data_IF_509248320033
#
_entry.id   IF_509248320033
#
_cell.length_a   1.000
_cell.length_b   1.000
_cell.length_c   1.000
_cell.angle_alpha   90.00
_cell.angle_beta   90.00
_cell.angle_gamma   90.00
#
_symmetry.space_group_name_H-M   'P 1'
#
loop_
_entity.id
_entity.type
_entity.pdbx_description
1 polymer ?
#
# COMPACT_ATOMS: atom_id res chain seq x y z
N UNK A 1 -30.89 3.40 -9.88
CA UNK A 1 -29.91 4.04 -10.73
C UNK A 1 -28.93 2.62 -10.14
N UNK A 2 -28.61 2.21 -11.74
CA UNK A 2 -27.71 0.81 -11.29
C UNK A 2 -26.09 1.42 -10.83
N UNK A 3 -26.02 1.19 -9.54
CA UNK A 3 -24.82 1.71 -9.17
C UNK A 3 -23.52 0.88 -9.95
N UNK A 4 -23.55 -0.50 -10.15
CA UNK A 4 -22.59 -1.56 -10.43
C UNK A 4 -22.46 -1.34 -12.50
N UNK A 5 -23.19 -0.84 -12.76
CA UNK A 5 -23.02 -0.88 -13.74
C UNK A 5 -22.59 0.79 -13.97
N UNK A 6 -22.84 2.06 -13.57
CA UNK A 6 -22.42 3.47 -13.28
C UNK A 6 -20.76 3.19 -13.02
N UNK A 7 -20.23 2.43 -12.37
CA UNK A 7 -19.12 2.10 -11.83
C UNK A 7 -18.29 1.21 -12.81
N UNK A 8 -19.19 0.20 -13.79
CA UNK A 8 -18.59 -0.38 -15.08
C UNK A 8 -18.00 0.81 -16.37
N UNK A 9 -19.06 1.38 -16.24
CA UNK A 9 -18.76 2.78 -17.62
C UNK A 9 -17.57 3.56 -17.54
N UNK A 10 -17.94 3.85 -16.18
CA UNK A 10 -17.06 4.87 -15.82
C UNK A 10 -14.99 4.80 -16.03
N UNK A 11 -15.49 2.75 -15.50
CA UNK A 11 -13.74 2.77 -15.48
C UNK A 11 -13.58 2.29 -16.87
N UNK A 12 -14.95 1.93 -17.77
CA UNK A 12 -14.62 1.46 -19.35
C UNK A 12 -14.04 2.99 -19.91
N UNK A 13 -14.40 4.10 -19.70
CA UNK A 13 -14.53 5.60 -20.27
C UNK A 13 -13.23 5.85 -19.53
N UNK A 14 -12.66 5.38 -18.19
CA UNK A 14 -11.39 5.97 -17.97
C UNK A 14 -9.81 5.20 -19.32
N UNK A 15 -10.28 3.99 -19.65
CA UNK A 15 -9.60 3.01 -20.21
C UNK A 15 -9.35 3.43 -21.46
N UNK A 16 -10.75 3.90 -21.77
CA UNK A 16 -10.79 4.59 -23.39
C UNK A 16 -9.99 6.24 -23.31
N UNK A 17 -9.83 6.84 -22.56
CA UNK A 17 -9.79 8.05 -22.12
C UNK A 17 -7.77 8.06 -22.27
N UNK A 18 -7.24 6.84 -21.74
CA UNK A 18 -6.03 6.82 -21.49
C UNK A 18 -5.51 5.91 -22.32
N UNK A 19 -5.90 5.27 -23.42
CA UNK A 19 -5.86 4.65 -24.61
C UNK A 19 -5.91 5.20 -25.77
N UNK A 20 -6.23 6.12 -25.48
CA UNK A 20 -6.61 7.34 -26.67
C UNK A 20 -5.52 8.21 -27.00
N UNK A 21 -5.40 8.03 -28.72
CA UNK A 21 -3.36 7.96 -29.17
C UNK A 21 -3.24 9.53 -29.45
N UNK A 22 -4.56 10.03 -29.67
CA UNK A 22 -4.35 11.86 -29.81
C UNK A 22 -3.86 12.65 -28.61
N UNK A 23 -4.98 12.17 -27.72
CA UNK A 23 -5.02 12.63 -26.35
C UNK A 23 -4.78 11.94 -25.00
N UNK A 24 -4.55 10.81 -25.21
CA UNK A 24 -4.26 9.98 -23.91
C UNK A 24 -3.05 10.24 -23.92
N UNK A 25 -2.36 8.69 -22.95
CA UNK A 25 -1.67 8.58 -22.50
C UNK A 25 -0.17 8.58 -23.78
N UNK A 26 1.06 9.23 -23.25
CA UNK A 26 1.82 8.97 -24.01
C UNK A 26 3.45 9.23 -23.76
N UNK A 27 4.12 9.01 -24.20
CA UNK A 27 5.78 9.65 -23.74
C UNK A 27 6.03 10.75 -23.38
N UNK A 28 6.61 11.56 -22.54
CA UNK A 28 6.95 13.00 -22.27
C UNK A 28 6.14 13.75 -22.49
N UNK A 29 4.50 13.38 -21.83
CA UNK A 29 3.25 13.84 -21.77
C UNK A 29 3.28 15.90 -21.75
N UNK A 30 4.23 16.29 -20.85
CA UNK A 30 4.65 17.75 -20.88
C UNK A 30 5.97 18.49 -21.01
N UNK A 31 6.18 17.75 -22.09
CA UNK A 31 7.50 18.18 -22.95
C UNK A 31 8.83 18.63 -21.91
N UNK A 32 9.34 17.97 -20.99
CA UNK A 32 9.86 17.80 -20.19
C UNK A 32 11.11 17.93 -20.95
N UNK A 33 12.21 19.18 -21.04
CA UNK A 33 13.55 19.31 -21.61
C UNK A 33 14.60 19.17 -20.67
N UNK A 34 14.73 18.54 -19.80
CA UNK A 34 15.82 18.11 -18.34
C UNK A 34 15.71 16.75 -17.88
N UNK A 35 16.32 15.98 -17.75
CA UNK A 35 16.29 15.16 -16.79
C UNK A 35 16.99 15.38 -15.19
N UNK A 36 17.69 16.85 -15.25
CA UNK A 36 18.17 17.06 -14.02
C UNK A 36 17.67 17.97 -13.01
N UNK A 37 16.17 18.08 -13.80
CA UNK A 37 15.62 18.92 -12.89
C UNK A 37 14.75 18.40 -11.64
N UNK A 38 14.10 18.12 -10.79
CA UNK A 38 13.21 17.67 -10.07
C UNK A 38 12.12 18.09 -10.75
N UNK A 39 10.72 17.38 -10.94
CA UNK A 39 9.40 18.46 -11.00
C UNK A 39 8.94 19.35 -10.34
N UNK A 40 9.59 19.38 -8.61
CA UNK A 40 9.26 20.83 -8.30
C UNK A 40 10.38 22.07 -9.12
N UNK A 41 11.01 21.71 -9.83
CA UNK A 41 12.58 22.67 -9.97
C UNK A 41 11.93 23.52 -11.13
N UNK A 42 10.54 22.69 -12.12
CA UNK A 42 10.70 22.96 -13.57
C UNK A 42 9.36 24.03 -13.67
N UNK A 43 9.99 25.45 -13.43
CA UNK A 43 8.87 26.63 -13.21
C UNK A 43 7.69 26.85 -14.07
N UNK A 44 7.43 26.46 -14.37
CA UNK A 44 6.32 26.47 -15.79
C UNK A 44 5.51 24.99 -15.62
N UNK A 45 5.93 23.96 -14.66
CA UNK A 45 5.17 23.35 -14.77
C UNK A 45 3.69 22.83 -14.89
N UNK A 46 3.04 23.60 -13.67
CA UNK A 46 2.09 23.92 -13.45
C UNK A 46 0.78 23.90 -14.64
N UNK A 47 1.27 25.39 -15.26
CA UNK A 47 0.86 25.58 -17.11
C UNK A 47 0.98 24.25 -17.84
N UNK A 48 1.91 24.09 -18.11
CA UNK A 48 2.42 22.60 -18.66
C UNK A 48 1.34 21.40 -18.81
N UNK A 49 1.00 21.53 -17.21
CA UNK A 49 -0.01 20.23 -16.70
C UNK A 49 -1.34 20.36 -17.29
N UNK A 50 -1.51 22.11 -17.13
CA UNK A 50 -2.79 21.90 -17.78
C UNK A 50 -3.22 22.69 -18.91
N UNK A 51 -1.95 22.46 -19.82
CA UNK A 51 -2.15 22.52 -21.26
C UNK A 51 -2.21 21.30 -21.55
N UNK A 52 -1.33 20.11 -21.24
CA UNK A 52 -1.10 19.46 -21.79
C UNK A 52 -1.73 17.75 -21.05
N UNK A 53 -2.54 18.06 -19.62
CA UNK A 53 -2.92 17.11 -18.80
C UNK A 53 -4.59 17.56 -18.82
N UNK A 54 -5.67 17.41 -19.66
CA UNK A 54 -6.64 17.61 -19.05
C UNK A 54 -7.40 16.81 -18.13
N UNK A 55 -8.42 17.82 -17.80
CA UNK A 55 -8.99 17.14 -16.37
C UNK A 55 -9.46 16.32 -16.93
N UNK A 56 -10.05 15.74 -17.93
CA UNK A 56 -11.01 14.03 -18.27
C UNK A 56 -9.73 13.22 -17.99
N UNK A 57 -8.58 13.56 -18.84
CA UNK A 57 -6.86 12.16 -18.32
C UNK A 57 -7.31 12.20 -17.06
N UNK A 58 -6.67 13.77 -16.49
CA UNK A 58 -6.40 13.39 -15.19
C UNK A 58 -7.25 12.20 -13.97
N UNK A 59 -8.78 12.72 -14.09
CA UNK A 59 -9.74 11.99 -13.87
C UNK A 59 -9.29 10.48 -14.16
N UNK A 60 -9.33 10.23 -15.33
CA UNK A 60 -9.24 8.74 -15.99
C UNK A 60 -8.57 8.07 -14.91
N UNK A 61 -7.13 8.83 -15.21
CA UNK A 61 -5.58 8.15 -14.39
C UNK A 61 -6.18 7.48 -12.89
N UNK A 62 -6.46 8.75 -12.03
CA UNK A 62 -6.86 9.07 -10.82
C UNK A 62 -7.99 7.84 -10.27
N UNK A 63 -8.82 7.90 -11.04
CA UNK A 63 -10.30 7.29 -10.68
C UNK A 63 -10.29 5.88 -11.16
N UNK A 64 -10.11 5.46 -12.19
CA UNK A 64 -10.12 4.21 -12.61
C UNK A 64 -9.99 3.34 -11.76
N UNK A 65 -8.68 2.91 -10.63
CA UNK A 65 -8.96 1.67 -10.09
C UNK A 65 -9.92 1.88 -8.86
N UNK A 66 -10.48 3.16 -7.98
CA UNK A 66 -11.60 3.23 -7.13
C UNK A 66 -12.98 2.35 -8.10
N UNK A 67 -13.04 2.69 -9.63
CA UNK A 67 -14.30 2.43 -9.70
C UNK A 67 -13.81 0.70 -9.82
N UNK A 68 -13.07 0.59 -10.00
CA UNK A 68 -12.45 -1.40 -10.55
C UNK A 68 -12.81 -2.24 -9.17
N UNK A 69 -12.48 -1.00 -7.98
CA UNK A 69 -12.79 -1.69 -7.20
C UNK A 69 -14.28 -1.80 -5.96
N UNK A 70 -15.26 -0.68 -6.89
CA UNK A 70 -16.84 -1.14 -6.31
C UNK A 70 -17.28 -2.18 -6.81
N UNK A 71 -16.54 -2.57 -8.04
CA UNK A 71 -17.80 -3.68 -8.84
C UNK A 71 -17.67 -5.09 -8.28
N UNK A 72 -18.78 -5.64 -8.15
CA UNK A 72 -19.29 -6.76 -8.24
C UNK A 72 -18.67 -7.59 -8.92
N UNK A 73 -19.00 -7.26 -10.11
CA UNK A 73 -18.31 -8.08 -11.51
C UNK A 73 -17.57 -7.71 -12.25
N UNK A 74 -16.66 -7.59 -12.72
CA UNK A 74 -15.80 -7.35 -14.19
C UNK A 74 -16.11 -8.37 -15.05
N UNK A 75 -16.33 -7.32 -16.37
CA UNK A 75 -16.63 -7.58 -17.69
C UNK A 75 -15.56 -7.75 -18.19
N UNK A 76 -14.96 -8.63 -19.51
CA UNK A 76 -14.09 -8.76 -20.31
C UNK A 76 -13.74 -7.62 -21.22
N UNK A 77 -14.35 -6.61 -20.83
CA UNK A 77 -13.68 -5.41 -21.76
C UNK A 77 -12.64 -4.88 -20.49
N UNK A 78 -13.24 -4.55 -19.24
CA UNK A 78 -12.61 -3.87 -18.23
C UNK A 78 -11.15 -5.09 -17.87
N UNK A 79 -11.04 -6.42 -18.00
CA UNK A 79 -9.81 -6.98 -17.85
C UNK A 79 -9.11 -6.94 -18.96
N UNK A 80 -9.50 -6.63 -20.48
CA UNK A 80 -8.83 -6.21 -21.60
C UNK A 80 -8.23 -4.60 -21.29
N UNK A 81 -9.26 -3.81 -21.08
CA UNK A 81 -8.65 -2.50 -20.42
C UNK A 81 -7.40 -2.75 -19.33
N UNK A 82 -7.60 -2.79 -18.44
CA UNK A 82 -6.50 -3.45 -17.44
C UNK A 82 -4.96 -4.13 -18.13
N UNK A 83 -5.42 -5.40 -18.70
CA UNK A 83 -4.22 -5.87 -19.42
C UNK A 83 -3.51 -4.86 -20.22
N UNK A 84 -4.58 -4.19 -21.41
CA UNK A 84 -3.81 -2.87 -22.04
C UNK A 84 -2.87 -1.94 -21.22
N UNK A 85 -3.23 -1.49 -20.07
CA UNK A 85 -3.01 -0.55 -18.91
C UNK A 85 -1.28 -1.19 -18.41
N UNK A 86 -1.35 -2.24 -18.13
CA UNK A 86 -0.33 -3.01 -17.39
C UNK A 86 0.88 -3.86 -18.11
N UNK A 87 0.45 -4.30 -19.08
CA UNK A 87 1.41 -5.03 -20.54
C UNK A 87 1.90 -4.39 -21.08
N UNK A 88 2.33 -3.45 -21.46
CA UNK A 88 2.55 -2.07 -22.47
C UNK A 88 3.59 -0.81 -21.69
N UNK A 89 3.83 0.12 -22.12
CA UNK A 89 4.27 1.20 -22.00
C UNK A 89 3.85 2.36 -21.48
N UNK A 90 2.02 1.67 -21.81
CA UNK A 90 1.41 2.48 -21.01
C UNK A 90 1.13 2.69 -19.36
N UNK A 91 1.70 1.75 -18.76
CA UNK A 91 1.84 1.59 -17.67
C UNK A 91 2.93 2.70 -17.30
N UNK A 92 4.40 3.16 -17.77
CA UNK A 92 4.98 4.06 -17.96
C UNK A 92 4.53 5.33 -18.42
N UNK A 93 3.42 5.80 -19.42
CA UNK A 93 2.67 6.87 -19.76
C UNK A 93 2.09 7.26 -18.21
N UNK A 94 0.89 6.35 -17.80
CA UNK A 94 0.68 6.35 -16.37
C UNK A 94 1.13 7.14 -15.44
N UNK A 95 2.35 6.23 -15.39
CA UNK A 95 2.94 6.86 -14.14
C UNK A 95 4.15 8.45 -14.39
N UNK A 96 3.90 8.69 -15.60
CA UNK A 96 4.02 10.18 -15.71
C UNK A 96 3.48 11.06 -15.20
N UNK A 97 2.08 10.88 -16.05
CA UNK A 97 0.70 11.35 -15.48
C UNK A 97 0.60 11.38 -13.60
N UNK A 98 0.83 9.92 -13.30
CA UNK A 98 0.41 10.12 -11.60
C UNK A 98 1.69 10.89 -10.98
N UNK A 99 2.75 10.91 -11.26
CA UNK A 99 3.88 11.43 -10.79
C UNK A 99 4.04 13.16 -11.28
N UNK A 100 3.66 13.80 -12.27
CA UNK A 100 2.94 15.07 -12.16
C UNK A 100 1.81 15.99 -11.76
N UNK A 101 1.11 14.34 -11.41
CA UNK A 101 -0.27 15.16 -11.12
C UNK A 101 -0.47 14.82 -9.15
N UNK A 102 0.96 14.87 -8.57
CA UNK A 102 1.43 14.53 -7.72
C UNK A 102 0.43 13.37 -6.20
N UNK A 103 -0.13 12.56 -7.01
CA UNK A 103 -0.71 11.26 -7.02
C UNK A 103 -0.37 9.96 -6.48
N UNK A 104 -0.08 9.77 -5.29
CA UNK A 104 1.23 8.28 -5.26
C UNK A 104 0.00 7.08 -5.83
N UNK A 105 1.00 6.60 -6.86
CA UNK A 105 -0.12 5.41 -7.24
C UNK A 105 -0.23 4.04 -6.46
N UNK A 106 0.51 4.19 -6.06
CA UNK A 106 0.53 2.80 -4.76
C UNK A 106 -1.30 2.83 -3.93
N UNK A 107 -1.82 3.95 -3.44
CA UNK A 107 -2.90 3.70 -2.58
C UNK A 107 -4.35 3.27 -4.00
N UNK A 108 -3.72 3.45 -5.76
CA UNK A 108 -5.24 3.99 -6.70
C UNK A 108 -5.05 2.25 -6.79
N UNK A 109 -3.45 1.24 -6.78
CA UNK A 109 -3.72 -0.44 -7.19
C UNK A 109 -4.26 -0.87 -5.63
N UNK A 110 -4.32 -0.27 -4.72
CA UNK A 110 -4.96 -1.13 -3.40
C UNK A 110 -6.40 -1.83 -3.77
N UNK A 111 -6.98 -0.93 -4.20
CA UNK A 111 -8.55 -1.33 -4.78
C UNK A 111 -8.73 -2.65 -5.93
N UNK A 112 -7.51 -2.95 -6.70
CA UNK A 112 -7.24 -4.02 -7.06
C UNK A 112 -6.86 -5.35 -6.31
N UNK A 113 -6.74 -5.11 -5.13
CA UNK A 113 -6.63 -6.20 -4.46
C UNK A 113 -8.12 -6.77 -3.64
N UNK A 114 -9.10 -6.08 -3.61
CA UNK A 114 -10.23 -6.61 -3.47
C UNK A 114 -10.89 -7.33 -4.59
N UNK A 115 -10.31 -6.87 -5.50
CA UNK A 115 -10.60 -8.15 -6.75
C UNK A 115 -9.80 -8.91 -6.85
N UNK A 116 -9.38 -9.34 -6.11
CA UNK A 116 -8.25 -10.34 -6.90
C UNK A 116 -8.97 -11.66 -7.08
N UNK A 117 -9.74 -12.21 -7.05
CA UNK A 117 -10.62 -13.21 -6.97
C UNK A 117 -11.41 -13.51 -8.80
N UNK A 118 -11.76 -12.32 -9.02
CA UNK A 118 -12.07 -12.06 -10.25
C UNK A 118 -10.87 -11.98 -11.33
N UNK A 119 -9.59 -11.78 -11.24
CA UNK A 119 -8.10 -11.92 -11.64
C UNK A 119 -7.77 -12.96 -12.67
N UNK A 120 -7.76 -13.39 -13.81
CA UNK A 120 -6.79 -14.30 -14.20
C UNK A 120 -5.38 -14.04 -14.11
N UNK A 121 -4.54 -15.37 -13.90
CA UNK A 121 -3.73 -15.60 -13.19
C UNK A 121 -2.25 -14.92 -13.78
N UNK A 122 -2.17 -14.72 -15.29
CA UNK A 122 -1.94 -14.10 -16.36
C UNK A 122 -1.79 -12.28 -15.64
N UNK A 123 -3.08 -11.82 -15.32
CA UNK A 123 -3.35 -10.44 -15.29
C UNK A 123 -2.85 -10.00 -14.02
N UNK A 124 -3.24 -10.95 -12.88
CA UNK A 124 -2.55 -10.80 -11.83
C UNK A 124 -1.26 -10.92 -10.79
N UNK A 125 -0.62 -11.62 -11.88
CA UNK A 125 0.90 -11.64 -12.12
C UNK A 125 1.64 -10.37 -12.75
N UNK A 126 1.24 -9.62 -13.63
CA UNK A 126 1.50 -8.16 -14.15
C UNK A 126 1.00 -7.19 -13.16
N UNK A 127 -0.14 -7.44 -12.68
CA UNK A 127 -0.58 -6.44 -11.41
C UNK A 127 0.27 -6.92 -10.33
N UNK A 128 1.21 -7.76 -10.28
CA UNK A 128 2.06 -7.75 -8.92
C UNK A 128 3.51 -7.45 -9.47
N UNK A 129 3.76 -7.31 -10.60
CA UNK A 129 4.86 -7.05 -11.27
C UNK A 129 5.11 -5.39 -10.88
N UNK A 130 3.74 -4.77 -11.78
CA UNK A 130 3.49 -3.22 -11.63
C UNK A 130 3.74 -2.87 -10.01
N UNK A 131 2.73 -3.21 -9.02
CA UNK A 131 2.83 -2.87 -8.08
C UNK A 131 4.90 -2.90 -7.52
N UNK A 132 5.40 -4.39 -7.47
CA UNK A 132 7.04 -4.21 -7.17
C UNK A 132 7.74 -2.96 -7.92
N UNK A 133 6.92 -2.79 -9.10
CA UNK A 133 7.92 -1.76 -9.52
C UNK A 133 7.88 -0.37 -9.33
N UNK A 134 6.45 -0.30 -8.90
CA UNK A 134 6.15 0.82 -8.32
C UNK A 134 6.38 1.28 -6.97
N UNK A 135 6.30 0.69 -6.00
CA UNK A 135 7.08 0.08 -4.48
C UNK A 135 8.58 0.55 -4.54
N UNK A 136 9.25 -0.41 -5.50
CA UNK A 136 10.51 -0.40 -5.57
C UNK A 136 11.13 1.68 -6.04
N UNK A 137 10.22 1.82 -6.48
CA UNK A 137 10.93 2.81 -6.72
C UNK A 137 10.02 4.38 -6.84
N UNK A 138 9.32 4.43 -6.06
CA UNK A 138 8.11 5.21 -5.41
C UNK A 138 8.87 6.84 -5.05
N UNK A 139 9.88 6.84 -4.68
CA UNK A 139 10.99 8.04 -5.03
C UNK A 139 11.19 8.75 -6.17
N UNK A 140 11.60 8.03 -7.30
CA UNK A 140 11.96 8.59 -8.49
C UNK A 140 11.21 8.60 -9.14
N UNK A 141 9.88 7.63 -8.92
CA UNK A 141 8.27 8.27 -9.57
C UNK A 141 7.79 9.52 -9.77
N UNK A 142 7.72 10.12 -8.42
CA UNK A 142 7.39 11.23 -7.65
C UNK A 142 8.17 12.36 -7.75
N UNK A 143 9.66 12.15 -7.78
CA UNK A 143 9.89 13.51 -7.60
C UNK A 143 10.45 13.67 -8.94
N UNK A 144 10.62 12.84 -9.93
CA UNK A 144 11.13 13.36 -11.42
C UNK A 144 10.46 12.50 -12.37
N UNK A 145 9.88 12.80 -13.18
CA UNK A 145 9.29 11.62 -14.63
C UNK A 145 10.27 11.39 -15.00
N UNK A 146 11.73 12.06 -15.63
CA UNK A 146 12.25 10.97 -16.87
C UNK A 146 13.34 10.21 -15.86
N UNK A 147 13.49 10.32 -14.52
CA UNK A 147 13.71 9.09 -13.37
C UNK A 147 13.05 7.44 -13.81
N UNK A 148 12.00 7.67 -14.26
CA UNK A 148 11.35 6.81 -14.39
C UNK A 148 11.80 5.80 -15.05
N UNK A 149 12.28 6.77 -16.56
CA UNK A 149 12.88 6.11 -17.50
C UNK A 149 14.79 5.66 -17.28
N UNK A 150 15.64 6.51 -16.72
CA UNK A 150 16.45 6.84 -16.40
C UNK A 150 16.88 6.06 -15.39
N UNK A 151 16.15 5.72 -14.36
CA UNK A 151 16.92 5.11 -13.21
C UNK A 151 15.87 3.92 -12.56
N UNK A 152 14.33 4.38 -12.89
CA UNK A 152 13.57 3.09 -12.65
C UNK A 152 13.68 1.80 -13.61
N UNK A 153 13.22 2.11 -14.61
CA UNK A 153 13.70 1.07 -15.90
C UNK A 153 14.61 0.19 -15.70
N UNK A 154 15.81 1.04 -15.96
CA UNK A 154 17.23 -0.01 -16.65
C UNK A 154 17.69 -0.96 -15.24
N UNK A 155 17.56 -0.72 -13.89
CA UNK A 155 17.26 -1.50 -12.81
C UNK A 155 16.50 -2.82 -12.39
N UNK A 156 15.67 -2.69 -12.78
CA UNK A 156 14.85 -3.80 -12.88
C UNK A 156 15.42 -5.08 -13.52
N UNK A 157 14.29 -6.47 -12.52
CA UNK A 157 14.84 -7.45 -13.04
C UNK A 157 14.79 -7.99 -14.40
N UNK A 158 15.81 -8.85 -14.98
CA UNK A 158 15.78 -9.15 -16.78
C UNK A 158 14.99 -9.73 -17.09
N UNK A 159 13.93 -10.47 -16.10
CA UNK A 159 12.58 -11.14 -16.80
C UNK A 159 11.28 -10.05 -16.18
N UNK A 160 11.51 -8.71 -16.06
CA UNK A 160 10.75 -7.81 -15.96
C UNK A 160 10.14 -7.43 -17.32
N UNK A 161 8.80 -8.03 -17.23
CA UNK A 161 7.93 -7.35 -18.74
C UNK A 161 7.82 -5.95 -19.10
N UNK A 162 8.67 -5.38 -18.06
CA UNK A 162 9.22 -3.65 -18.51
C UNK A 162 10.38 -3.59 -19.31
N UNK A 163 10.74 -4.44 -19.57
CA UNK A 163 11.81 -4.41 -19.96
C UNK A 163 11.96 -4.05 -21.73
N UNK A 164 10.95 -4.54 -22.09
CA UNK A 164 10.70 -3.88 -23.33
C UNK A 164 10.42 -2.36 -23.82
N UNK A 165 10.11 -1.26 -22.97
CA UNK A 165 9.87 -0.22 -22.41
C UNK A 165 11.41 0.24 -22.42
N UNK A 166 12.55 -0.38 -22.13
CA UNK A 166 14.17 0.49 -21.98
C UNK A 166 14.09 0.91 -23.78
N UNK A 167 13.47 0.17 -24.92
CA UNK A 167 13.79 -0.24 -26.48
C UNK A 167 13.63 1.56 -26.87
N UNK A 168 12.59 2.14 -26.30
CA UNK A 168 11.85 3.53 -26.66
C UNK A 168 12.64 4.75 -27.17
N UNK A 169 13.71 4.64 -27.56
CA UNK A 169 14.98 5.08 -28.04
C UNK A 169 15.31 6.34 -27.29
N UNK A 170 14.94 6.23 -25.53
CA UNK A 170 15.58 6.90 -24.57
C UNK A 170 16.96 6.60 -24.34
N UNK A 171 18.34 7.13 -24.43
CA UNK A 171 19.47 6.32 -24.44
C UNK A 171 19.46 6.20 -22.44
N UNK A 172 19.36 4.73 -22.31
CA UNK A 172 19.49 4.43 -21.09
C UNK A 172 20.67 3.73 -20.60
N UNK A 173 21.04 4.08 -19.29
CA UNK A 173 22.34 3.08 -18.79
C UNK A 173 22.33 1.62 -19.30
N UNK A 174 23.18 1.23 -18.90
CA UNK A 174 23.64 -0.30 -19.75
C UNK A 174 24.30 -0.94 -18.25
N UNK A 175 23.59 -1.79 -17.26
CA UNK A 175 23.75 -2.40 -15.82
C UNK A 175 24.85 -3.07 -16.57
N UNK A 176 26.28 -3.37 -16.15
CA UNK A 176 27.34 -4.07 -16.42
C UNK A 176 27.51 -5.08 -15.55
N UNK A 177 27.48 -4.95 -14.29
CA UNK A 177 27.57 -5.82 -12.80
C UNK A 177 26.55 -5.21 -11.59
N UNK A 178 26.07 -6.11 -10.87
CA UNK A 178 25.57 -5.66 -9.63
C UNK A 178 24.21 -5.23 -10.03
N UNK A 179 23.36 -5.87 -11.42
CA UNK A 179 22.06 -6.06 -11.51
C UNK A 179 20.72 -7.00 -10.17
N UNK A 180 20.21 -6.02 -10.03
CA UNK A 180 18.79 -7.29 -9.62
C UNK A 180 18.23 -8.55 -10.25
N UNK A 181 18.66 -9.48 -9.91
CA UNK A 181 18.10 -10.41 -10.36
C UNK A 181 16.65 -10.77 -10.55
N UNK A 182 16.09 -10.33 -8.90
CA UNK A 182 14.83 -10.66 -8.86
C UNK A 182 14.18 -9.43 -7.72
N UNK A 183 12.78 -8.92 -7.86
CA UNK A 183 12.79 -7.87 -6.74
C UNK A 183 12.89 -8.85 -5.76
N UNK A 184 13.63 -7.97 -4.49
CA UNK A 184 13.49 -7.99 -3.43
C UNK A 184 12.31 -8.50 -2.24
N UNK A 185 12.60 -9.49 -1.41
CA UNK A 185 11.40 -9.75 -0.68
C UNK A 185 11.06 -8.86 0.08
N UNK A 186 12.14 -8.27 0.58
CA UNK A 186 11.98 -6.89 1.68
C UNK A 186 11.73 -5.29 0.92
N UNK A 187 9.84 -5.25 1.72
CA UNK A 187 9.82 -3.94 0.59
C UNK A 187 9.76 -2.93 1.57
N UNK A 188 10.64 -2.04 1.34
CA UNK A 188 10.98 -0.43 2.24
C UNK A 188 12.18 -0.99 2.73
N UNK A 189 13.04 0.15 3.37
CA UNK A 189 13.45 0.03 5.06
C UNK A 189 13.24 -0.36 5.88
N UNK A 190 13.39 -1.15 7.22
CA UNK A 190 12.84 -1.92 8.10
C UNK A 190 12.80 -0.97 8.82
N UNK A 191 11.37 -1.20 9.85
CA UNK A 191 10.66 -0.09 10.34
C UNK A 191 11.29 0.07 11.90
N UNK A 192 11.98 1.01 12.40
CA UNK A 192 12.74 1.59 13.35
C UNK A 192 12.18 1.92 14.49
N UNK A 193 12.32 1.51 15.51
CA UNK A 193 12.01 2.81 17.12
C UNK A 193 11.71 1.84 18.08
N UNK A 194 11.65 0.41 18.19
CA UNK A 194 11.76 -0.02 19.04
C UNK A 194 13.21 -0.17 19.62
N UNK A 195 13.93 -0.58 20.96
CA UNK A 195 14.96 -0.06 21.35
C UNK A 195 15.53 -1.94 22.34
N UNK A 196 14.03 -2.50 21.75
CA UNK A 196 14.30 -4.44 22.04
C UNK A 196 13.72 -5.11 21.34
N UNK A 197 13.95 -6.27 21.29
CA UNK A 197 13.13 -7.47 20.48
C UNK A 197 11.65 -7.13 20.27
N UNK A 198 11.18 -7.14 19.39
CA UNK A 198 9.93 -7.64 18.95
C UNK A 198 9.29 -8.72 18.85
N UNK A 199 8.33 -8.74 19.60
CA UNK A 199 8.03 -10.38 19.64
C UNK A 199 6.69 -10.28 18.85
N UNK A 200 5.94 -9.84 18.83
CA UNK A 200 4.58 -9.61 17.83
C UNK A 200 4.37 -8.43 17.31
N UNK A 201 3.47 -8.66 15.98
CA UNK A 201 2.99 -7.82 14.85
C UNK A 201 1.27 -8.55 14.47
N UNK A 202 0.72 -7.10 14.65
CA UNK A 202 -0.17 -7.57 13.59
C UNK A 202 -0.80 -6.12 12.70
N UNK A 203 -1.52 -6.35 11.92
CA UNK A 203 -2.02 -5.60 10.71
C UNK A 203 -3.48 -5.12 11.76
N UNK A 204 -3.56 -3.78 10.75
CA UNK A 204 -5.54 -3.21 11.19
C UNK A 204 -6.18 -4.05 10.42
N UNK A 205 -7.28 -4.06 10.21
CA UNK A 205 -8.23 -4.68 9.55
C UNK A 205 -8.51 -4.39 8.27
N UNK A 206 -8.38 -2.28 8.19
CA UNK A 206 -8.02 -1.85 6.75
C UNK A 206 -6.89 -2.04 6.38
N UNK A 207 -5.62 -2.20 6.68
CA UNK A 207 -4.33 -2.75 5.95
C UNK A 207 -3.53 -1.29 6.56
N UNK A 208 -4.10 -0.12 6.99
CA UNK A 208 -3.63 1.22 7.37
C UNK A 208 -2.67 0.71 7.95
N UNK A 209 -2.77 0.56 9.07
CA UNK A 209 -1.68 0.52 10.33
C UNK A 209 -1.17 -1.04 10.68
N UNK A 210 0.03 -0.81 11.45
CA UNK A 210 0.72 -2.64 11.84
C UNK A 210 0.91 -1.82 13.12
N UNK A 211 0.54 -2.87 14.14
CA UNK A 211 0.72 -2.49 15.58
C UNK A 211 1.91 -3.85 15.87
N UNK A 212 2.94 -3.30 16.97
CA UNK A 212 4.09 -3.85 17.10
C UNK A 212 4.37 -4.08 19.00
N UNK A 213 4.08 -5.26 19.53
CA UNK A 213 4.82 -5.29 20.70
C UNK A 213 5.74 -5.83 21.19
N UNK A 214 6.70 -5.00 21.51
CA UNK A 214 8.35 -5.26 22.07
C UNK A 214 8.58 -5.42 23.65
N UNK A 215 9.63 -6.34 23.61
CA UNK A 215 10.53 -6.19 25.27
C UNK A 215 10.63 -4.38 25.74
N UNK A 216 10.70 -3.90 25.22
CA UNK A 216 10.95 -2.31 25.15
C UNK A 216 9.97 -1.91 26.07
N UNK A 217 9.02 -2.55 26.50
CA UNK A 217 7.51 -2.30 26.99
C UNK A 217 6.87 -1.44 26.25
N UNK A 218 6.51 -1.03 24.99
CA UNK A 218 6.00 -0.02 24.22
C UNK A 218 5.21 -1.27 23.09
N UNK A 219 4.78 -0.74 22.51
CA UNK A 219 3.39 -0.89 21.75
C UNK A 219 3.91 0.26 20.69
N UNK A 220 4.13 -0.01 19.38
CA UNK A 220 3.90 0.92 18.11
C UNK A 220 3.21 0.96 17.46
N UNK A 221 2.78 2.00 16.72
CA UNK A 221 1.49 2.14 15.81
C UNK A 221 2.43 2.75 14.54
N UNK A 222 1.76 1.54 13.59
CA UNK A 222 2.97 2.72 11.92
C UNK A 222 2.18 2.35 10.84
N UNK A 223 2.21 3.76 10.66
CA UNK A 223 1.57 4.33 9.42
C UNK A 223 1.84 2.69 8.42
N UNK A 224 1.18 2.59 7.81
CA UNK A 224 1.88 1.80 6.45
C UNK A 224 1.85 2.37 4.87
N UNK A 225 1.60 3.82 4.82
CA UNK A 225 1.55 4.20 3.78
C UNK A 225 3.46 5.51 3.62
N UNK A 226 3.63 5.54 5.24
CA UNK A 226 4.58 6.62 5.49
C UNK A 226 5.53 5.55 5.74
N UNK A 227 5.52 4.55 6.54
CA UNK A 227 6.31 3.53 7.21
C UNK A 227 7.21 4.15 8.23
N UNK A 228 6.20 4.42 8.89
CA UNK A 228 6.85 5.85 10.09
C UNK A 228 5.91 5.76 11.43
N UNK A 229 6.39 5.93 12.62
CA UNK A 229 5.70 5.63 13.53
C UNK A 229 4.51 6.48 13.68
N UNK A 230 3.29 6.35 14.05
CA UNK A 230 1.92 6.93 14.28
C UNK A 230 1.43 7.50 15.59
N UNK A 231 2.34 8.57 16.23
CA UNK A 231 2.40 9.11 17.63
C UNK A 231 3.16 8.60 18.54
N UNK A 232 2.80 8.63 19.53
CA UNK A 232 3.80 7.88 20.65
C UNK A 232 3.96 6.56 20.57
N UNK A 233 5.14 6.17 20.89
CA UNK A 233 4.59 4.37 21.90
C UNK A 233 3.83 4.62 23.00
N UNK A 234 2.77 3.64 22.74
CA UNK A 234 2.16 3.32 24.03
C UNK A 234 3.11 2.95 25.28
N UNK A 235 3.58 3.23 26.21
CA UNK A 235 4.53 3.08 27.15
C UNK A 235 3.80 2.09 28.42
N UNK A 236 4.06 1.17 28.68
CA UNK A 236 3.43 -0.16 29.67
C UNK A 236 4.80 0.28 31.02
N UNK A 237 4.53 0.62 31.91
CA UNK A 237 5.61 0.72 33.43
C UNK A 237 5.60 -0.63 33.92
N UNK A 238 5.03 -1.66 33.77
CA UNK A 238 5.18 -3.05 33.98
C UNK A 238 5.26 -3.87 33.22
N UNK A 239 6.35 -4.71 32.77
CA UNK A 239 6.72 -5.80 32.10
C UNK A 239 6.72 -5.90 30.91
N UNK A 240 7.30 -7.15 30.31
CA UNK A 240 7.38 -6.87 28.82
C UNK A 240 5.90 -7.63 28.08
N UNK A 241 6.08 -7.23 27.02
CA UNK A 241 4.97 -7.87 25.97
C UNK A 241 4.86 -8.85 25.13
N UNK A 242 4.10 -9.27 24.83
CA UNK A 242 4.42 -10.49 24.64
C UNK A 242 3.19 -10.85 22.85
N UNK A 243 2.14 -10.06 22.75
CA UNK A 243 1.13 -10.09 21.95
C UNK A 243 0.03 -8.94 21.70
N UNK A 244 -0.03 -8.48 20.77
CA UNK A 244 -0.78 -7.93 20.15
C UNK A 244 -1.53 -7.97 19.65
N UNK A 245 -3.34 -7.51 19.21
CA UNK A 245 -4.13 -7.72 18.21
C UNK A 245 -5.13 -7.25 18.22
N UNK A 246 -5.29 -6.48 16.48
CA UNK A 246 -6.71 -5.46 16.29
C UNK A 246 -8.02 -6.33 16.38
N UNK A 247 -8.88 -5.39 16.94
CA UNK A 247 -10.34 -5.65 16.80
C UNK A 247 -10.70 -5.34 15.31
N UNK A 248 -11.51 -6.82 15.17
CA UNK A 248 -12.18 -6.66 13.69
C UNK A 248 -12.97 -5.38 12.74
N UNK A 249 -12.87 -4.60 14.08
CA UNK A 249 -13.58 -2.91 13.50
C UNK A 249 -12.24 -1.88 13.64
N UNK A 250 -11.38 -2.47 13.75
CA UNK A 250 -10.02 -1.73 14.26
C UNK A 250 -9.68 -0.44 14.93
N UNK A 251 -10.55 -0.69 15.78
CA UNK A 251 -10.88 0.64 16.88
C UNK A 251 -10.17 0.45 17.86
N UNK A 252 -9.97 -1.09 18.20
CA UNK A 252 -9.43 -1.71 19.56
C UNK A 252 -8.05 -2.30 19.03
N UNK A 253 -6.73 -2.17 19.94
CA UNK A 253 -5.50 -2.74 19.74
C UNK A 253 -6.01 -3.69 21.60
N UNK A 254 -5.96 -5.10 21.37
CA UNK A 254 -6.30 -5.80 22.85
C UNK A 254 -4.23 -6.50 22.61
N UNK A 255 -3.73 -6.63 23.77
CA UNK A 255 -2.21 -6.94 24.04
C UNK A 255 -2.03 -7.51 25.34
N UNK A 256 -1.74 -8.68 25.45
CA UNK A 256 -0.82 -9.33 26.89
C UNK A 256 0.41 -8.95 26.83
N UNK A 257 0.03 -8.73 28.20
CA UNK A 257 1.45 -8.38 29.38
C UNK A 257 2.08 -9.72 30.15
N UNK A 258 2.91 -9.77 30.75
CA UNK A 258 3.58 -10.48 31.44
C UNK A 258 3.41 -10.56 33.19
N UNK A 259 2.67 -9.29 33.65
CA UNK A 259 1.95 -9.20 35.04
C UNK A 259 0.67 -9.71 35.01
N UNK A 260 0.42 -10.34 33.88
CA UNK A 260 -0.67 -11.58 33.66
C UNK A 260 -1.95 -10.82 33.06
N UNK A 261 -2.34 -9.52 32.98
CA UNK A 261 -3.09 -8.66 32.49
C UNK A 261 -3.32 -8.94 30.93
N UNK A 262 -4.42 -8.71 30.53
CA UNK A 262 -4.95 -8.40 29.10
C UNK A 262 -4.96 -6.70 28.70
N UNK A 263 -4.96 -5.75 28.35
CA UNK A 263 -5.41 -4.37 28.01
C UNK A 263 -5.43 -4.18 26.35
N UNK A 264 -6.78 -3.20 26.92
CA UNK A 264 -7.47 -2.56 25.31
C UNK A 264 -6.63 -1.48 25.45
N UNK A 265 -6.60 -0.84 24.34
CA UNK A 265 -6.19 0.48 23.46
C UNK A 265 -6.88 0.85 22.60
N UNK A 266 -7.37 1.71 22.72
CA UNK A 266 -8.45 2.58 21.77
C UNK A 266 -7.45 3.35 20.95
N UNK A 267 -7.46 2.84 19.19
CA UNK A 267 -6.30 3.38 18.06
C UNK A 267 -6.54 4.80 17.96
N UNK A 268 -7.62 5.22 18.39
CA UNK A 268 -7.79 6.20 17.54
C UNK A 268 -7.35 7.94 18.64
N UNK A 269 -7.68 7.40 20.32
CA UNK A 269 -6.88 7.86 20.96
C UNK A 269 -6.02 7.76 21.64
N UNK A 270 -5.60 7.28 21.36
CA UNK A 270 -4.48 6.48 21.56
C UNK A 270 -4.13 6.17 23.42
N UNK A 271 -5.00 5.80 23.77
CA UNK A 271 -5.58 5.42 25.60
C UNK A 271 -6.29 4.21 26.02
N UNK A 272 -5.50 4.05 27.12
CA UNK A 272 -6.18 2.78 27.51
C UNK A 272 -7.42 2.79 27.31
N UNK A 273 -7.77 1.36 27.19
CA UNK A 273 -9.75 1.36 27.73
C UNK A 273 -9.86 0.81 28.42
N UNK A 274 -10.84 1.15 29.43
CA UNK A 274 -11.26 0.44 30.89
C UNK A 274 -10.09 -0.02 31.44
N UNK A 275 -9.99 -1.09 32.48
CA UNK A 275 -9.54 -1.51 33.49
C UNK A 275 -8.71 -3.06 32.86
N UNK A 276 -7.47 -3.53 33.29
CA UNK A 276 -6.87 -4.46 32.71
C UNK A 276 -7.71 -5.55 33.17
N UNK A 277 -7.98 -6.59 31.93
CA UNK A 277 -8.22 -8.10 32.45
C UNK A 277 -7.56 -8.74 32.84
N UNK A 278 -8.35 -9.39 34.36
CA UNK A 278 -7.58 -10.00 35.50
C UNK A 278 -8.16 -11.75 35.49
N UNK A 279 -7.80 -12.47 35.37
CA UNK A 279 -7.71 -13.83 35.67
C UNK A 279 -6.84 -14.90 35.17
N UNK A 280 -5.88 -14.55 34.39
CA UNK A 280 -5.00 -15.54 34.27
C UNK A 280 -3.74 -15.43 35.59
N UNK A 281 -3.03 -16.44 35.94
CA UNK A 281 -1.98 -16.80 36.67
C UNK A 281 -0.74 -16.50 36.45
N UNK A 282 -0.41 -16.40 35.37
CA UNK A 282 0.79 -16.65 34.57
C UNK A 282 0.73 -15.28 33.11
N UNK A 283 1.97 -15.45 32.52
CA UNK A 283 2.23 -14.18 31.41
C UNK A 283 1.35 -14.45 30.17
N UNK A 284 0.65 -13.56 29.83
CA UNK A 284 -0.21 -13.56 28.59
C UNK A 284 0.22 -13.98 27.79
N UNK A 285 0.50 -15.02 26.27
CA UNK A 285 1.38 -14.89 25.38
C UNK A 285 0.63 -14.93 24.56
N UNK A 286 -0.46 -14.67 24.42
CA UNK A 286 -1.38 -14.77 22.89
C UNK A 286 -2.72 -14.42 23.36
N UNK A 287 -3.01 -13.21 22.34
CA UNK A 287 -4.15 -12.76 22.50
C UNK A 287 -5.01 -12.89 20.95
N UNK A 288 -6.15 -12.75 21.20
CA UNK A 288 -7.13 -12.44 19.69
C UNK A 288 -8.26 -12.56 19.38
N UNK A 289 -9.27 -11.54 19.04
CA UNK A 289 -10.39 -11.61 18.95
C UNK A 289 -11.68 -12.22 17.85
N UNK A 290 -12.71 -12.55 18.38
CA UNK A 290 -13.50 -13.06 17.88
C UNK A 290 -14.13 -12.06 17.14
N UNK A 291 -14.28 -12.70 15.52
CA UNK A 291 -15.10 -11.87 14.22
C UNK A 291 -16.26 -10.44 14.73
N UNK A 292 -16.95 -11.05 15.95
CA UNK A 292 -18.02 -10.14 16.59
C UNK A 292 -17.29 -9.02 17.25
N UNK A 293 -15.78 -8.56 17.39
CA UNK A 293 -15.34 -7.54 17.75
C UNK A 293 -15.86 -7.37 19.60
N UNK A 294 -16.91 -8.30 20.21
CA UNK A 294 -17.16 -8.20 21.65
C UNK A 294 -16.36 -9.58 22.48
N UNK A 295 -15.70 -10.16 21.97
CA UNK A 295 -15.03 -11.54 22.52
C UNK A 295 -13.66 -11.53 22.18
N UNK A 296 -12.79 -11.57 23.24
CA UNK A 296 -11.65 -12.26 23.05
C UNK A 296 -10.94 -13.40 23.77
N UNK A 297 -10.27 -13.96 23.46
CA UNK A 297 -9.74 -15.02 23.61
C UNK A 297 -8.20 -15.12 24.16
N UNK A 298 -7.84 -16.01 25.25
CA UNK A 298 -5.86 -15.91 25.69
C UNK A 298 -5.49 -16.76 25.83
N UNK A 299 -4.32 -16.91 25.56
CA UNK A 299 -3.34 -18.20 26.13
C UNK A 299 -1.86 -17.89 27.20
N UNK A 300 -2.13 -18.30 28.12
CA UNK A 300 -1.04 -17.91 28.74
C UNK A 300 0.04 -19.07 29.53
N UNK A 301 1.21 -18.83 29.89
CA UNK A 301 1.75 -19.99 30.96
C UNK A 301 1.15 -20.48 32.14
N UNK A 302 0.00 -20.14 32.14
CA UNK A 302 -0.64 -20.81 33.40
C UNK A 302 -1.71 -22.38 33.12
N UNK A 303 -0.85 -22.70 31.77
CA UNK A 303 -1.77 -23.91 30.97
C UNK A 303 -3.21 -23.44 30.99
N UNK A 304 -3.80 -22.05 30.64
CA UNK A 304 -5.46 -21.83 30.37
C UNK A 304 -5.30 -20.92 29.23
N UNK A 305 -6.91 -21.29 28.72
CA UNK A 305 -7.41 -20.25 27.59
C UNK A 305 -8.58 -19.44 28.23
N UNK A 306 -8.80 -18.31 28.36
CA UNK A 306 -9.36 -17.78 28.83
C UNK A 306 -10.52 -17.37 27.50
N UNK A 307 -12.22 -16.74 27.82
CA UNK A 307 -12.96 -16.13 26.96
C UNK A 307 -12.89 -14.61 27.68
N UNK A 308 -13.29 -13.93 27.04
CA UNK A 308 -13.47 -12.28 27.81
C UNK A 308 -14.91 -11.89 26.88
N UNK A 309 -15.60 -11.54 27.47
CA UNK A 309 -17.14 -10.44 27.19
C UNK A 309 -16.06 -9.09 27.63
N UNK A 310 -16.22 -8.58 25.75
CA UNK A 310 -15.83 -6.82 26.09
C UNK A 310 -17.00 -5.95 26.25
N UNK A 311 -18.69 -6.80 26.57
CA UNK A 311 -19.24 -5.55 26.96
C UNK A 311 -20.19 -5.68 28.32
N UNK A 312 -19.49 -6.14 28.93
CA UNK A 312 -19.74 -5.70 30.39
C UNK A 312 -19.57 -4.81 31.04
#
# INVERSE_FOLDING_TARGET
>A
VDVDNSHAVMASGCFETMGNTQSGLRFNICHLTSSFKLNSEVGNLASLIQEHIGKTLSYACCCWPAHIGALSEMDSGLIKGMEKLLSTQQLLYWLEVMSLTCTPPGPALAALYLQKDQLNPSLWSQFQEAERFISFNTESITQSVPHIYLSAVPFIPPLSLFRSASSMGVNTVSIRSGQILTWPSLKGDPLTGHNHWVDSVAFSPDGNLLASGSYDNTICLWDMHSQALKGEPLRRHSDHMQSVAFSPDGNLLAFGSYDNTICLWDVHTQTLKGEPLRGHTGSVLSVTFFPDGKTLASGSRDYTVCIWNLTT
#
